data_IF_444034704671
#
_entry.id   IF_444034704671
#
_cell.length_a   1.000
_cell.length_b   1.000
_cell.length_c   1.000
_cell.angle_alpha   90.00
_cell.angle_beta   90.00
_cell.angle_gamma   90.00
#
_symmetry.space_group_name_H-M   'P 1'
#
loop_
_entity.id
_entity.type
_entity.pdbx_description
1 polymer ?
#
# COMPACT_ATOMS: atom_id res chain seq x y z
N UNK A 1 -19.51 15.56 -0.78
CA UNK A 1 -18.43 16.99 0.17
C UNK A 1 -18.30 17.69 0.16
N UNK A 2 -17.99 19.03 0.74
CA UNK A 2 -18.60 20.28 0.88
C UNK A 2 -17.34 21.20 0.33
N UNK A 3 -16.31 20.79 1.15
CA UNK A 3 -15.00 21.42 0.75
C UNK A 3 -13.95 21.22 -0.75
N UNK A 4 -13.36 21.82 -1.17
CA UNK A 4 -11.88 21.49 -2.18
C UNK A 4 -11.11 21.04 -1.80
N UNK A 5 -10.32 20.18 -2.77
CA UNK A 5 -9.07 19.27 -2.31
C UNK A 5 -8.17 20.57 -1.22
N UNK A 6 -8.21 21.88 -1.69
CA UNK A 6 -7.24 22.53 -0.55
C UNK A 6 -7.73 22.56 0.94
N UNK A 7 -9.15 22.58 0.61
CA UNK A 7 -9.93 22.92 2.01
C UNK A 7 -9.88 21.98 2.58
N UNK A 8 -10.38 20.39 2.19
CA UNK A 8 -9.93 19.60 3.09
C UNK A 8 -8.35 19.41 3.32
N UNK A 9 -7.27 19.60 2.78
CA UNK A 9 -5.71 19.29 2.90
C UNK A 9 -5.62 20.39 4.25
N UNK A 10 -6.15 21.56 4.51
CA UNK A 10 -5.93 22.84 5.47
C UNK A 10 -6.64 22.49 6.61
N UNK A 11 -7.55 21.65 6.59
CA UNK A 11 -8.83 21.25 7.63
C UNK A 11 -8.18 21.01 8.77
N UNK A 12 -7.66 19.57 9.13
CA UNK A 12 -6.71 19.68 10.35
C UNK A 12 -5.51 20.45 10.73
N UNK A 13 -5.01 21.43 10.30
CA UNK A 13 -4.27 22.56 10.66
C UNK A 13 -5.57 23.70 11.08
N UNK A 14 -6.28 23.72 10.82
CA UNK A 14 -7.33 25.05 10.90
C UNK A 14 -8.43 24.63 12.14
N UNK A 15 -8.26 23.13 12.70
CA UNK A 15 -8.58 23.06 13.57
C UNK A 15 -7.86 22.67 15.01
N UNK A 16 -6.55 22.69 14.78
CA UNK A 16 -5.27 22.64 15.55
C UNK A 16 -5.60 23.89 16.62
N UNK A 17 -6.41 25.06 15.40
CA UNK A 17 -5.95 26.93 16.00
C UNK A 17 -4.40 27.24 16.43
N UNK A 18 -3.34 26.71 16.01
CA UNK A 18 -2.30 27.20 16.12
C UNK A 18 -1.65 27.90 14.90
N UNK A 19 -2.00 28.10 14.12
CA UNK A 19 -2.16 28.84 12.49
C UNK A 19 -2.56 29.74 12.45
N UNK A 20 -2.64 30.71 11.50
CA UNK A 20 -3.87 31.69 10.32
C UNK A 20 -4.06 30.64 9.48
N UNK A 21 -5.41 31.73 9.20
CA UNK A 21 -5.77 30.80 7.75
C UNK A 21 -5.27 30.60 6.73
N UNK A 22 -4.15 31.73 6.30
CA UNK A 22 -3.58 31.90 5.68
C UNK A 22 -1.97 30.70 5.56
N UNK A 23 -1.68 30.82 6.41
CA UNK A 23 -0.56 29.71 6.70
C UNK A 23 -1.10 28.28 6.69
N UNK A 24 -2.46 27.83 6.95
CA UNK A 24 -2.91 26.49 6.91
C UNK A 24 -3.20 26.52 5.33
N UNK A 25 -3.16 27.42 4.98
CA UNK A 25 -3.84 27.09 3.23
C UNK A 25 -2.21 26.92 2.89
N UNK A 26 -0.99 27.53 2.91
CA UNK A 26 0.18 27.66 2.53
C UNK A 26 0.77 26.21 2.60
N UNK A 27 0.52 25.61 3.92
CA UNK A 27 0.80 23.90 4.16
C UNK A 27 0.53 22.97 3.70
N UNK A 28 -1.04 23.57 3.69
CA UNK A 28 -1.83 22.28 2.38
C UNK A 28 -1.62 22.55 1.12
N UNK A 29 -0.91 23.86 0.44
CA UNK A 29 -0.46 23.54 -0.50
C UNK A 29 0.90 23.13 -1.06
N UNK A 30 1.69 23.33 -0.18
CA UNK A 30 3.10 22.12 0.10
C UNK A 30 2.41 20.53 0.11
N UNK A 31 1.41 20.44 0.98
CA UNK A 31 1.70 19.01 1.47
C UNK A 31 0.70 18.56 -0.33
N UNK A 32 -0.37 19.17 -1.11
CA UNK A 32 -0.89 18.19 -2.26
C UNK A 32 0.00 18.66 -3.09
N UNK A 33 1.51 19.46 -3.24
CA UNK A 33 2.42 19.58 -3.72
C UNK A 33 3.52 18.16 -4.33
N UNK A 34 3.79 17.88 -2.47
CA UNK A 34 4.50 16.42 -2.10
C UNK A 34 3.84 15.30 -3.13
N UNK A 35 2.40 15.47 -2.91
CA UNK A 35 1.52 14.39 -3.39
C UNK A 35 1.40 14.81 -5.29
N UNK A 36 1.69 15.72 -5.74
CA UNK A 36 1.93 15.81 -7.21
C UNK A 36 -0.03 16.27 -7.54
N UNK A 37 -0.77 16.76 -6.21
CA UNK A 37 -1.85 17.02 -7.21
C UNK A 37 -2.28 18.84 -6.76
N UNK A 38 -1.04 19.76 -6.76
CA UNK A 38 -1.12 20.94 -7.27
C UNK A 38 -2.03 21.83 -7.41
N UNK A 39 -1.98 21.59 -8.95
CA UNK A 39 -2.58 21.77 -10.29
C UNK A 39 -4.49 21.60 -9.78
N UNK A 40 -5.23 20.79 -8.82
CA UNK A 40 -6.00 20.44 -8.84
C UNK A 40 -6.85 20.87 -7.18
N UNK A 41 -6.14 21.65 -6.46
CA UNK A 41 -6.14 22.17 -5.07
C UNK A 41 -7.42 22.73 -5.37
N UNK A 42 -8.37 23.52 -6.47
CA UNK A 42 -9.21 23.80 -5.78
C UNK A 42 -10.51 22.93 -6.43
N UNK A 43 -10.14 21.73 -6.99
CA UNK A 43 -11.08 21.05 -7.11
C UNK A 43 -11.86 20.66 -6.07
N UNK A 44 -13.52 20.05 -6.44
CA UNK A 44 -14.40 19.27 -5.86
C UNK A 44 -13.62 17.70 -5.67
N UNK A 45 -14.35 17.11 -4.51
CA UNK A 45 -14.38 15.83 -4.57
C UNK A 45 -14.78 14.86 -5.34
N UNK A 46 -15.83 15.24 -6.07
CA UNK A 46 -17.07 14.67 -7.29
C UNK A 46 -16.14 15.27 -8.73
N UNK A 47 -15.18 16.16 -8.71
CA UNK A 47 -14.37 16.01 -10.24
C UNK A 47 -12.72 15.44 -9.85
N UNK A 48 -12.90 14.99 -9.18
CA UNK A 48 -11.58 14.39 -8.69
C UNK A 48 -11.52 12.89 -9.15
N UNK A 49 -10.72 11.66 -9.64
CA UNK A 49 -10.90 10.33 -9.59
C UNK A 49 -10.43 9.85 -8.26
N UNK A 50 -10.56 8.25 -8.01
CA UNK A 50 -10.60 8.13 -6.90
C UNK A 50 -9.30 7.70 -6.39
N UNK A 51 -8.03 7.89 -7.62
CA UNK A 51 -6.72 7.43 -6.64
C UNK A 51 -6.58 9.20 -6.10
N UNK A 52 -6.98 9.89 -7.17
CA UNK A 52 -6.48 11.20 -7.05
C UNK A 52 -7.70 12.09 -5.39
N UNK A 53 -8.78 11.34 -4.66
CA UNK A 53 -9.36 11.56 -4.27
C UNK A 53 -8.35 10.84 -2.68
N UNK A 54 -7.73 9.95 -3.14
CA UNK A 54 -6.68 8.75 -2.24
C UNK A 54 -5.63 9.66 -1.58
N UNK A 55 -4.78 10.56 -2.68
CA UNK A 55 -3.90 11.11 -2.58
C UNK A 55 -3.97 12.53 -1.94
N UNK A 56 -5.37 13.01 -2.21
CA UNK A 56 -5.89 14.40 -1.44
C UNK A 56 -6.26 13.82 0.24
N UNK A 57 -6.42 12.27 0.58
CA UNK A 57 -6.39 12.28 1.66
C UNK A 57 -5.03 12.00 2.56
N UNK A 58 -4.25 11.33 1.90
CA UNK A 58 -2.83 11.18 1.97
C UNK A 58 -2.45 12.26 2.70
N UNK A 59 -2.39 13.68 1.79
CA UNK A 59 -2.00 15.10 1.85
C UNK A 59 -2.59 15.47 3.11
N UNK A 60 -4.19 15.52 3.03
CA UNK A 60 -4.68 15.64 4.70
C UNK A 60 -3.69 15.07 5.90
N UNK A 61 -3.32 13.82 5.95
CA UNK A 61 -2.93 13.22 6.85
C UNK A 61 -1.40 13.65 7.20
N UNK A 62 -0.64 13.79 5.90
CA UNK A 62 0.74 14.64 5.97
C UNK A 62 0.85 15.72 6.25
N UNK A 63 -0.05 16.79 6.47
CA UNK A 63 0.20 17.88 6.67
C UNK A 63 -0.07 19.01 7.87
N UNK A 64 -0.44 18.04 9.16
CA UNK A 64 -0.05 18.06 10.41
C UNK A 64 1.49 17.47 10.75
N UNK A 65 2.83 17.24 9.93
CA UNK A 65 4.07 16.73 10.38
C UNK A 65 4.19 15.68 11.85
N UNK A 66 2.63 14.38 10.82
CA UNK A 66 2.71 13.24 11.48
C UNK A 66 3.95 12.60 11.65
N UNK A 67 4.25 11.94 12.38
CA UNK A 67 5.32 11.26 12.53
C UNK A 67 5.03 9.35 12.01
N UNK A 68 3.80 9.34 12.47
CA UNK A 68 3.52 7.54 12.28
C UNK A 68 2.14 7.88 11.22
N UNK A 69 1.95 7.06 10.60
CA UNK A 69 0.72 7.17 9.18
C UNK A 69 0.57 5.33 9.36
N UNK A 70 -0.70 5.53 9.32
CA UNK A 70 -1.83 4.31 9.44
C UNK A 70 -2.49 4.34 8.49
N UNK A 71 -2.08 3.47 7.41
CA UNK A 71 -3.00 3.13 6.21
C UNK A 71 -4.15 1.73 6.03
N UNK A 72 -5.21 1.84 5.60
CA UNK A 72 -5.74 0.96 5.40
C UNK A 72 -6.63 0.72 3.82
N UNK A 73 -6.15 -0.41 3.14
CA UNK A 73 -6.58 -0.31 1.60
C UNK A 73 -5.91 0.97 0.36
N UNK A 74 -4.84 1.92 1.12
CA UNK A 74 -4.81 3.41 0.42
C UNK A 74 -4.56 3.05 -0.94
N UNK A 75 -4.88 1.81 -1.64
CA UNK A 75 -4.31 1.92 -3.25
C UNK A 75 -5.75 0.79 -4.01
N UNK A 76 -6.72 0.40 -2.94
CA UNK A 76 -7.11 -0.31 -3.97
C UNK A 76 -8.29 0.37 -4.81
N UNK A 77 -8.13 1.88 -4.90
CA UNK A 77 -9.02 2.65 -5.85
C UNK A 77 -8.30 3.21 -7.26
N UNK A 78 -6.89 2.59 -7.24
CA UNK A 78 -6.30 2.91 -7.57
C UNK A 78 -5.76 1.74 -9.34
N UNK A 79 -5.81 2.42 -10.39
CA UNK A 79 -5.49 1.34 -11.45
C UNK A 79 -4.15 0.65 -11.22
N UNK A 80 -3.24 -0.91 -12.10
CA UNK A 80 -2.24 -1.13 -11.61
C UNK A 80 -1.12 -0.30 -11.62
N UNK A 81 -1.38 0.37 -13.40
CA UNK A 81 -0.17 1.23 -13.68
C UNK A 81 0.26 2.34 -12.60
N UNK A 82 -0.53 3.25 -12.42
CA UNK A 82 -0.91 4.13 -11.80
C UNK A 82 -0.17 3.61 -9.98
N UNK A 83 -0.69 2.63 -9.42
CA UNK A 83 -0.43 1.59 -8.65
C UNK A 83 1.03 2.21 -7.85
N UNK A 84 1.38 0.84 -9.14
CA UNK A 84 3.16 0.99 -8.67
C UNK A 84 3.78 2.68 -8.59
N UNK A 85 3.79 3.18 -9.62
CA UNK A 85 4.33 4.83 -9.19
C UNK A 85 3.57 5.20 -7.97
N UNK A 86 2.66 4.93 -7.71
CA UNK A 86 2.00 6.01 -6.30
C UNK A 86 3.05 5.23 -4.94
N UNK A 87 3.06 3.85 -4.94
CA UNK A 87 3.86 3.34 -4.38
C UNK A 87 5.28 3.43 -4.15
N UNK A 88 5.83 3.73 -5.30
CA UNK A 88 7.23 4.11 -5.07
C UNK A 88 6.87 6.14 -4.33
N UNK A 89 6.30 6.54 -4.81
CA UNK A 89 6.32 7.81 -4.25
C UNK A 89 5.91 7.72 -3.00
N UNK A 90 4.67 7.71 -2.71
CA UNK A 90 4.75 7.17 -0.87
C UNK A 90 5.82 6.40 0.13
N UNK A 91 6.36 5.63 -0.58
CA UNK A 91 8.01 4.39 0.07
C UNK A 91 8.94 6.45 0.08
N UNK A 92 9.07 6.73 -1.16
CA UNK A 92 10.13 7.71 -1.35
C UNK A 92 9.60 9.08 -0.20
N UNK A 93 8.53 9.40 -0.60
CA UNK A 93 7.95 10.42 0.99
C UNK A 93 8.03 10.08 2.36
N UNK A 94 7.70 8.92 2.43
CA UNK A 94 8.15 8.28 3.79
C UNK A 94 9.22 8.35 4.39
N UNK A 95 10.46 7.46 3.47
CA UNK A 95 12.21 7.53 3.84
C UNK A 95 12.58 9.25 3.82
N UNK A 96 11.86 10.27 2.86
CA UNK A 96 12.57 11.74 3.01
C UNK A 96 12.03 12.27 4.21
N UNK A 97 10.53 12.08 4.82
CA UNK A 97 10.47 12.47 6.33
C UNK A 97 10.13 12.07 7.31
N UNK A 98 10.94 10.49 7.14
CA UNK A 98 10.99 9.97 8.09
C UNK A 98 9.96 8.96 9.20
N UNK A 99 9.06 8.79 8.33
CA UNK A 99 7.76 8.51 8.76
C UNK A 99 7.69 6.83 9.15
N UNK A 100 7.06 6.77 10.16
CA UNK A 100 6.74 5.28 10.56
C UNK A 100 5.14 4.76 10.02
N UNK A 101 5.25 4.42 9.08
CA UNK A 101 4.36 3.45 8.91
C UNK A 101 3.76 2.38 8.18
N UNK A 102 2.55 1.90 8.62
CA UNK A 102 1.92 0.80 9.21
C UNK A 102 1.01 0.52 7.96
N UNK A 103 0.37 -0.34 6.79
CA UNK A 103 -0.12 -0.55 5.85
C UNK A 103 -0.76 -1.93 5.76
N UNK A 104 -2.32 -1.64 5.71
CA UNK A 104 -2.97 -2.68 5.54
C UNK A 104 -3.48 -3.12 4.53
N UNK A 105 -3.18 -4.37 3.69
CA UNK A 105 -3.11 -4.67 1.92
C UNK A 105 -3.55 -6.07 2.37
N UNK A 106 -3.79 -6.20 0.83
CA UNK A 106 -4.39 -7.46 0.68
C UNK A 106 -3.39 -8.17 -0.24
N UNK A 107 -2.53 -7.32 -0.51
CA UNK A 107 -1.21 -7.37 -1.94
C UNK A 107 -0.35 -7.83 -1.60
N UNK A 108 0.06 -8.50 -1.53
CA UNK A 108 1.89 -9.26 -1.77
C UNK A 108 2.57 -8.33 -1.42
N UNK A 109 2.32 -7.77 -3.51
CA UNK A 109 3.77 -7.06 -3.43
C UNK A 109 3.49 -5.85 -3.30
N UNK A 110 2.35 -5.24 -2.73
CA UNK A 110 2.28 -4.01 -1.65
C UNK A 110 3.07 -4.31 -0.95
N UNK A 111 2.93 -5.13 -0.07
CA UNK A 111 3.46 -5.44 1.65
C UNK A 111 4.70 -4.84 1.41
N UNK A 112 5.17 -6.05 0.20
CA UNK A 112 6.57 -6.13 0.52
C UNK A 112 7.29 -4.65 -0.14
N UNK A 113 6.71 -4.52 -1.19
CA UNK A 113 7.29 -3.35 -2.18
C UNK A 113 7.20 -1.96 -0.91
N UNK A 114 6.54 -2.18 -0.22
CA UNK A 114 6.64 -0.55 1.33
C UNK A 114 6.90 -0.62 2.42
N UNK A 115 7.45 -1.99 2.72
CA UNK A 115 8.01 -2.87 3.92
C UNK A 115 8.95 -3.01 4.14
N UNK A 116 9.77 -2.45 5.39
CA UNK A 116 10.55 -3.29 6.03
C UNK A 116 10.73 -4.80 6.29
N UNK A 117 9.57 -5.13 6.64
CA UNK A 117 9.11 -5.97 7.40
C UNK A 117 7.16 -6.34 7.32
N UNK A 118 7.08 -7.62 6.45
CA UNK A 118 5.28 -7.87 6.35
C UNK A 118 5.24 -8.87 7.42
N UNK A 119 4.27 -8.22 8.38
CA UNK A 119 3.69 -9.65 9.10
C UNK A 119 2.27 -9.98 8.71
N UNK A 120 2.36 -11.13 8.51
CA UNK A 120 1.00 -12.00 7.73
C UNK A 120 0.04 -12.44 9.06
N UNK A 121 -0.81 -12.38 8.42
CA UNK A 121 -2.43 -12.49 9.42
C UNK A 121 -3.23 -13.39 9.04
N UNK A 122 -4.31 -14.19 9.70
CA UNK A 122 -4.73 -15.32 8.65
C UNK A 122 -6.01 -14.55 9.09
N UNK A 123 -7.04 -14.88 8.04
CA UNK A 123 -8.61 -14.11 8.38
C UNK A 123 -9.57 -14.80 9.49
N UNK A 124 -9.11 -15.73 9.81
CA UNK A 124 -10.05 -16.14 10.56
C UNK A 124 -9.73 -17.07 12.03
N UNK A 125 -9.61 -17.26 13.24
CA UNK A 125 -9.99 -16.22 13.79
C UNK A 125 -8.37 -15.21 13.45
N UNK A 126 -8.17 -14.13 13.50
CA UNK A 126 -7.46 -13.16 13.19
C UNK A 126 -6.08 -12.70 13.90
N UNK A 127 -4.90 -13.57 13.37
CA UNK A 127 -4.02 -14.00 14.69
C UNK A 127 -2.63 -14.31 13.22
N UNK A 128 -1.34 -13.11 13.76
CA UNK A 128 -0.39 -13.49 13.24
C UNK A 128 0.19 -14.63 13.03
N UNK A 129 0.54 -15.28 11.94
CA UNK A 129 0.54 -16.55 11.33
C UNK A 129 2.37 -16.94 10.73
N UNK A 130 2.68 -15.25 11.10
CA UNK A 130 4.32 -15.45 10.34
C UNK A 130 4.51 -13.82 10.22
N UNK A 131 6.08 -13.43 10.17
CA UNK A 131 6.91 -12.65 9.53
C UNK A 131 7.81 -12.79 8.49
N UNK A 132 7.90 -11.80 7.32
CA UNK A 132 8.77 -11.73 6.19
C UNK A 132 9.35 -10.36 6.52
N UNK A 133 11.34 -10.66 6.34
CA UNK A 133 11.97 -9.50 6.69
C UNK A 133 12.09 -9.09 5.15
N UNK A 134 11.88 -7.70 4.71
CA UNK A 134 12.37 -7.36 3.70
C UNK A 134 13.63 -6.49 3.31
N UNK A 135 14.00 -7.64 2.40
CA UNK A 135 15.82 -7.30 2.04
C UNK A 135 15.95 -6.00 1.03
N UNK A 136 15.39 -4.98 1.16
CA UNK A 136 15.11 -4.34 -0.37
C UNK A 136 15.94 -3.21 -0.11
N UNK A 137 16.53 -2.39 -1.28
CA UNK A 137 17.56 -1.22 -0.57
C UNK A 137 16.49 -0.19 -0.29
N UNK A 138 17.03 0.78 -0.05
CA UNK A 138 15.99 1.91 0.54
C UNK A 138 15.91 3.14 -0.45
N UNK A 139 16.47 2.86 -1.25
CA UNK A 139 15.64 3.50 -2.58
C UNK A 139 15.19 2.26 -3.46
N UNK A 140 14.04 2.41 -3.82
CA UNK A 140 13.16 1.53 -4.08
C UNK A 140 12.76 2.42 -5.79
N UNK A 141 12.75 1.39 -6.91
CA UNK A 141 12.40 2.08 -8.12
C UNK A 141 11.59 0.44 -8.79
N UNK A 142 10.97 1.14 -10.08
CA UNK A 142 10.51 0.14 -10.88
C UNK A 142 11.34 -1.08 -11.08
N UNK A 143 12.49 -1.25 -11.33
CA UNK A 143 13.26 -2.07 -11.32
C UNK A 143 13.63 -3.26 -9.96
N UNK A 144 12.84 -2.35 -9.18
CA UNK A 144 13.36 -2.98 -7.68
C UNK A 144 12.58 -3.92 -7.43
N UNK A 145 10.99 -4.19 -8.24
CA UNK A 145 10.49 -4.66 -8.52
C UNK A 145 10.46 -6.26 -9.13
N UNK A 146 11.29 -6.41 -10.25
CA UNK A 146 12.09 -7.16 -10.81
C UNK A 146 13.19 -7.96 -10.26
N UNK A 147 13.74 -7.40 -8.98
CA UNK A 147 14.88 -8.14 -8.41
C UNK A 147 14.73 -9.16 -7.86
N UNK A 148 15.71 -10.24 -7.47
CA UNK A 148 15.34 -11.82 -7.14
C UNK A 148 14.66 -11.53 -5.96
N UNK A 149 15.54 -10.66 -4.47
CA UNK A 149 15.36 -10.41 -3.51
C UNK A 149 13.65 -9.92 -2.93
N UNK A 150 13.14 -9.08 -4.23
CA UNK A 150 11.78 -8.86 -3.90
C UNK A 150 10.80 -10.10 -4.34
N UNK A 151 10.94 -11.28 -5.40
CA UNK A 151 10.49 -12.36 -6.23
C UNK A 151 10.83 -13.08 -4.61
N UNK A 152 11.74 -12.80 -4.07
CA UNK A 152 12.17 -14.68 -2.82
C UNK A 152 10.76 -13.84 -1.53
N UNK A 153 10.72 -12.73 -1.38
CA UNK A 153 9.98 -12.13 0.07
C UNK A 153 8.45 -12.44 -0.54
N UNK A 154 8.23 -12.06 -1.32
CA UNK A 154 6.73 -12.06 -2.01
C UNK A 154 6.64 -13.84 -2.11
N UNK A 155 7.64 -14.59 -2.56
CA UNK A 155 7.54 -15.87 -2.52
C UNK A 155 7.08 -16.68 -1.19
N UNK A 156 7.90 -16.16 0.01
CA UNK A 156 8.33 -16.35 1.95
C UNK A 156 6.31 -16.00 1.99
N UNK A 157 5.76 -14.55 1.78
CA UNK A 157 4.83 -13.92 2.32
C UNK A 157 3.98 -14.92 2.10
N UNK A 158 3.31 -15.83 0.33
CA UNK A 158 2.23 -16.89 0.08
C UNK A 158 2.84 -17.82 0.27
N UNK A 159 4.03 -18.36 0.92
CA UNK A 159 3.96 -19.40 1.41
C UNK A 159 3.62 -19.80 2.55
N UNK A 160 3.51 -18.67 3.67
CA UNK A 160 3.16 -18.34 4.95
C UNK A 160 1.84 -18.44 5.33
N UNK A 161 0.82 -17.80 3.80
CA UNK A 161 -0.48 -18.00 3.68
C UNK A 161 -1.26 -19.17 2.88
N UNK A 162 -0.52 -19.95 2.40
CA UNK A 162 -0.70 -21.08 1.75
C UNK A 162 -0.47 -22.17 2.43
N UNK A 163 0.15 -21.83 3.93
CA UNK A 163 0.23 -23.04 4.79
C UNK A 163 -0.94 -22.61 6.13
N UNK A 164 -0.85 -21.50 6.37
CA UNK A 164 -2.24 -20.99 6.91
C UNK A 164 -3.31 -21.82 6.11
N UNK A 165 -3.60 -21.18 5.18
CA UNK A 165 -4.68 -21.93 4.30
C UNK A 165 -5.22 -23.39 4.66
N UNK A 166 -4.32 -23.87 4.24
CA UNK A 166 -3.96 -25.84 4.29
C UNK A 166 -4.17 -26.02 6.01
N UNK A 167 -3.79 -25.01 7.01
CA UNK A 167 -3.38 -25.62 8.19
C UNK A 167 -5.43 -25.55 8.54
N UNK A 168 -5.92 -24.65 7.91
CA UNK A 168 -7.43 -23.78 8.65
C UNK A 168 -8.74 -24.96 7.50
N UNK A 169 -8.41 -24.84 6.72
CA UNK A 169 -9.05 -25.97 5.34
C UNK A 169 -8.46 -27.59 5.88
N UNK A 170 -8.63 -27.96 6.81
CA UNK A 170 -8.01 -29.65 7.14
C UNK A 170 -9.01 -30.25 7.88
N UNK A 171 -9.97 -30.45 6.85
CA UNK A 171 -10.19 -31.92 6.19
C UNK A 171 -11.57 -31.78 5.27
N UNK A 172 -11.25 -32.20 3.88
CA UNK A 172 -12.12 -33.05 3.29
C UNK A 172 -10.72 -33.27 1.57
N UNK A 173 -9.68 -33.70 1.65
CA UNK A 173 -8.95 -34.60 1.01
C UNK A 173 -7.85 -35.13 1.41
N UNK A 174 -7.85 -36.03 1.92
CA UNK A 174 -6.60 -36.85 2.68
C UNK A 174 -6.73 -37.75 1.10
N UNK A 175 -5.90 -38.04 0.13
CA UNK A 175 -6.23 -38.71 -0.97
C UNK A 175 -5.56 -38.24 -2.19
N UNK A 176 -4.04 -38.06 -2.41
CA UNK A 176 -3.17 -38.55 -3.25
C UNK A 176 -1.86 -38.11 -3.04
N UNK A 177 -1.24 -39.28 -2.19
CA UNK A 177 0.14 -39.48 -2.39
C UNK A 177 0.16 -40.17 -3.49
N UNK A 178 0.88 -40.00 -4.58
CA UNK A 178 1.82 -40.66 -5.90
C UNK A 178 3.59 -39.67 -6.13
N UNK A 179 4.53 -40.12 -5.79
CA UNK A 179 5.09 -40.26 -6.25
C UNK A 179 5.33 -40.92 -7.39
N UNK A 180 5.60 -40.11 -8.65
CA UNK A 180 6.14 -40.84 -9.50
C UNK A 180 6.64 -39.77 -10.73
N UNK A 181 8.45 -40.23 -11.35
CA UNK A 181 9.09 -39.15 -11.74
C UNK A 181 8.91 -39.00 -13.36
N UNK A 182 9.48 -38.07 -13.95
CA UNK A 182 9.61 -38.03 -15.41
C UNK A 182 8.90 -37.16 -16.31
N UNK A 183 9.31 -36.03 -16.67
CA UNK A 183 9.24 -35.45 -17.95
C UNK A 183 7.69 -35.03 -18.52
N UNK A 184 7.72 -33.43 -18.96
CA UNK A 184 7.06 -32.71 -19.65
C UNK A 184 6.86 -31.97 -19.24
N UNK A 185 6.94 -30.77 -20.15
CA UNK A 185 6.33 -29.46 -20.29
C UNK A 185 5.05 -29.42 -21.28
N UNK A 186 4.53 -28.98 -20.73
CA UNK A 186 2.84 -28.81 -21.14
C UNK A 186 1.90 -27.73 -19.83
N UNK A 187 2.45 -26.15 -20.76
CA UNK A 187 1.13 -24.90 -20.16
C UNK A 187 -0.02 -25.31 -20.82
N UNK A 188 -0.99 -25.58 -19.72
CA UNK A 188 -2.15 -24.89 -19.83
C UNK A 188 -2.93 -24.24 -19.34
N UNK A 189 -3.13 -22.70 -19.45
CA UNK A 189 -3.75 -21.68 -19.01
C UNK A 189 -5.62 -21.70 -19.10
N UNK A 190 -6.24 -21.86 -17.98
CA UNK A 190 -7.62 -21.73 -18.50
C UNK A 190 -8.04 -21.00 -17.24
N UNK A 191 -8.39 -19.82 -17.83
CA UNK A 191 -9.04 -18.71 -16.93
C UNK A 191 -10.47 -19.20 -16.53
N UNK A 192 -11.21 -19.23 -15.35
CA UNK A 192 -12.70 -18.90 -15.26
C UNK A 192 -13.07 -18.07 -13.94
N UNK A 193 -13.66 -16.60 -14.20
CA UNK A 193 -14.32 -15.87 -13.33
C UNK A 193 -14.04 -15.48 -11.99
#
# INVERSE_FOLDING_TARGET
PWLNALENVAMPLELQKHLSAADCREHARAALKDVGLLQWAEKYPRELSGGMKQRVALARALVTDSRVLLLDEPFAAIDALRRERFNYELWRLACKRNLTMLVVTHSINEAVSMSHRVVVMAEDPGRIVGEVTVDLPEQRDLATWSSQNFHDACTQVRQILEETGALMHGDTDTSMRCAETETGVHAHAHARN
#
